data_IF_293983191777
#
_entry.id   IF_293983191777
#
_cell.length_a   1.000
_cell.length_b   1.000
_cell.length_c   1.000
_cell.angle_alpha   90.00
_cell.angle_beta   90.00
_cell.angle_gamma   90.00
#
_symmetry.space_group_name_H-M   'P 1'
#
loop_
_entity.id
_entity.type
_entity.pdbx_description
1 polymer ?
#
# COMPACT_ATOMS: atom_id res chain seq x y z
N UNK A 1 3.38 -51.36 -28.16
CA UNK A 1 3.88 -49.92 -27.31
C UNK A 1 2.36 -50.77 -26.53
N UNK A 2 2.35 -50.88 -24.91
CA UNK A 2 1.59 -51.28 -24.17
C UNK A 2 0.92 -49.40 -23.00
N UNK A 3 0.16 -48.65 -23.13
CA UNK A 3 0.00 -47.68 -22.08
C UNK A 3 -0.29 -48.16 -21.08
N UNK A 4 -0.14 -47.55 -19.75
CA UNK A 4 -0.32 -47.63 -19.12
C UNK A 4 -2.45 -47.95 -18.90
N UNK A 5 -3.12 -48.18 -18.26
CA UNK A 5 -4.50 -48.31 -17.83
C UNK A 5 -4.81 -47.40 -16.89
N UNK A 6 -6.24 -46.71 -16.94
CA UNK A 6 -6.27 -45.79 -15.56
C UNK A 6 -6.37 -46.32 -15.01
N UNK A 7 -6.58 -46.88 -13.68
CA UNK A 7 -7.24 -47.12 -12.33
C UNK A 7 -8.24 -47.34 -12.36
N UNK A 8 -9.28 -46.48 -12.49
CA UNK A 8 -10.44 -46.14 -12.47
C UNK A 8 -11.39 -45.77 -13.62
N UNK A 9 -12.60 -46.16 -13.92
CA UNK A 9 -12.97 -45.26 -14.78
C UNK A 9 -13.61 -43.59 -14.55
N UNK A 10 -13.87 -42.86 -15.51
CA UNK A 10 -15.23 -41.69 -14.98
C UNK A 10 -16.07 -42.18 -14.30
N UNK A 11 -17.11 -43.17 -14.80
CA UNK A 11 -18.21 -43.62 -14.99
C UNK A 11 -18.10 -44.58 -13.65
N UNK A 12 -17.16 -45.27 -12.87
CA UNK A 12 -17.30 -46.15 -12.02
C UNK A 12 -18.55 -45.61 -10.58
N UNK A 13 -18.83 -45.72 -10.49
CA UNK A 13 -20.01 -45.92 -9.24
C UNK A 13 -18.91 -46.16 -7.56
N UNK A 14 -18.34 -45.18 -6.59
CA UNK A 14 -17.54 -45.56 -5.56
C UNK A 14 -18.84 -46.54 -4.74
N UNK A 15 -18.43 -47.88 -4.31
CA UNK A 15 -19.27 -47.91 -3.75
C UNK A 15 -19.30 -47.38 -1.76
N UNK A 16 -18.04 -47.10 -1.86
CA UNK A 16 -17.41 -46.76 0.10
C UNK A 16 -17.93 -44.87 0.11
N UNK A 17 -18.22 -44.94 0.54
CA UNK A 17 -18.48 -43.19 0.55
C UNK A 17 -16.90 -43.01 1.57
N UNK A 18 -16.24 -41.77 0.60
CA UNK A 18 -15.15 -41.75 1.32
C UNK A 18 -15.09 -40.05 2.39
N UNK A 19 -14.78 -39.65 3.08
CA UNK A 19 -15.43 -38.41 4.00
C UNK A 19 -13.92 -37.57 3.61
N UNK A 20 -14.59 -36.27 3.12
CA UNK A 20 -13.64 -35.08 2.72
C UNK A 20 -12.50 -34.79 3.11
N UNK A 21 -11.89 -35.51 4.64
CA UNK A 21 -10.87 -35.36 4.80
C UNK A 21 -10.05 -36.27 4.53
N UNK A 22 -10.07 -37.17 4.16
CA UNK A 22 -10.06 -38.69 3.67
C UNK A 22 -9.15 -38.36 2.16
N UNK A 23 -9.55 -37.99 1.65
CA UNK A 23 -8.97 -36.77 0.31
C UNK A 23 -7.76 -36.38 0.27
N UNK A 24 -7.75 -35.17 1.65
CA UNK A 24 -6.70 -34.36 1.36
C UNK A 24 -5.68 -35.42 2.35
N UNK A 25 -4.50 -35.47 2.17
CA UNK A 25 -3.23 -35.69 2.54
C UNK A 25 -3.16 -35.27 4.12
N UNK A 26 -2.22 -35.75 5.04
CA UNK A 26 -1.95 -35.18 6.28
C UNK A 26 -1.12 -34.11 6.28
N UNK A 27 -0.24 -34.08 5.67
CA UNK A 27 0.60 -33.09 5.52
C UNK A 27 0.71 -32.15 3.87
N UNK A 28 -0.67 -32.23 4.05
CA UNK A 28 -1.23 -30.80 2.81
C UNK A 28 -1.13 -29.98 3.10
N UNK A 29 -0.14 -28.39 2.86
CA UNK A 29 -0.41 -27.59 3.37
C UNK A 29 -1.56 -26.33 3.74
N UNK A 30 -2.79 -27.33 3.09
CA UNK A 30 -3.79 -26.73 3.38
C UNK A 30 -4.33 -26.93 4.93
N UNK A 31 -3.72 -28.23 5.33
CA UNK A 31 -4.06 -28.49 6.89
C UNK A 31 -3.39 -27.62 8.04
N UNK A 32 -2.30 -26.92 7.51
CA UNK A 32 -1.51 -26.27 8.07
C UNK A 32 -1.71 -24.78 8.20
N UNK A 33 -2.55 -24.47 6.96
CA UNK A 33 -3.72 -23.07 7.32
C UNK A 33 -4.61 -23.30 8.37
N UNK A 34 -5.70 -24.24 7.97
CA UNK A 34 -6.98 -24.60 8.70
C UNK A 34 -6.14 -24.55 10.26
N UNK A 35 -5.52 -25.41 10.39
CA UNK A 35 -4.59 -25.46 12.01
C UNK A 35 -4.33 -23.80 12.44
N UNK A 36 -3.84 -23.04 11.87
CA UNK A 36 -3.29 -21.81 12.04
C UNK A 36 -4.50 -21.11 12.37
N UNK A 37 -5.85 -21.31 11.72
CA UNK A 37 -6.78 -20.54 11.77
C UNK A 37 -7.34 -20.59 13.16
N UNK A 38 -7.68 -22.49 13.58
CA UNK A 38 -7.92 -22.16 14.20
C UNK A 38 -7.63 -21.60 15.81
N UNK A 39 -6.58 -21.02 15.94
CA UNK A 39 -5.82 -20.38 17.09
C UNK A 39 -6.34 -18.97 16.87
N UNK A 40 -6.80 -18.51 16.10
CA UNK A 40 -7.28 -17.30 16.08
C UNK A 40 -8.12 -16.73 16.80
N UNK A 41 -8.56 -15.49 17.23
CA UNK A 41 -9.72 -15.10 17.99
C UNK A 41 -10.60 -14.59 16.70
N UNK A 42 -11.86 -14.89 16.49
CA UNK A 42 -12.42 -14.30 15.64
C UNK A 42 -14.13 -13.53 16.00
N UNK A 43 -13.61 -13.54 17.37
CA UNK A 43 -14.77 -13.02 17.65
C UNK A 43 -14.88 -11.22 17.45
N UNK A 44 -13.88 -10.47 17.20
CA UNK A 44 -13.90 -8.93 16.52
C UNK A 44 -14.85 -9.30 15.29
N UNK A 45 -14.33 -9.88 14.28
CA UNK A 45 -15.20 -10.58 13.15
C UNK A 45 -16.23 -10.81 13.30
N UNK A 46 -16.77 -11.60 13.91
CA UNK A 46 -18.22 -12.31 14.24
C UNK A 46 -18.95 -11.17 14.64
N UNK A 47 -18.38 -10.47 15.38
CA UNK A 47 -19.49 -9.25 15.97
C UNK A 47 -19.92 -8.33 14.95
N UNK A 48 -19.46 -8.83 13.68
CA UNK A 48 -19.90 -7.40 12.52
C UNK A 48 -20.84 -8.03 12.10
N UNK A 49 -21.50 -9.11 12.45
CA UNK A 49 -22.37 -10.12 11.60
C UNK A 49 -23.86 -10.29 12.74
N UNK A 50 -23.67 -9.60 13.73
CA UNK A 50 -24.73 -9.35 14.50
C UNK A 50 -25.95 -8.48 14.14
N UNK A 51 -27.15 -8.85 14.26
CA UNK A 51 -28.14 -8.46 13.85
C UNK A 51 -28.78 -8.22 12.33
N UNK A 52 -28.36 -9.01 11.22
CA UNK A 52 -28.62 -9.16 9.81
C UNK A 52 -29.46 -10.44 9.84
N UNK A 53 -30.01 -9.90 9.30
CA UNK A 53 -31.64 -10.45 9.14
C UNK A 53 -31.08 -11.45 7.44
N UNK A 54 -32.20 -12.24 7.23
CA UNK A 54 -31.61 -13.28 5.78
C UNK A 54 -30.90 -14.49 6.08
N UNK A 55 -30.48 -15.03 5.25
CA UNK A 55 -29.55 -15.92 5.07
C UNK A 55 -28.55 -16.03 5.93
N UNK A 56 -28.37 -17.33 6.27
CA UNK A 56 -27.13 -16.94 7.77
C UNK A 56 -25.66 -16.72 6.78
N UNK A 57 -24.54 -16.10 7.49
CA UNK A 57 -23.71 -15.90 7.14
C UNK A 57 -22.61 -17.06 6.59
N UNK A 58 -21.82 -17.06 5.93
CA UNK A 58 -20.52 -17.88 6.10
C UNK A 58 -19.58 -17.18 7.18
N UNK A 59 -19.16 -18.57 8.17
CA UNK A 59 -17.85 -18.00 8.89
C UNK A 59 -17.12 -17.61 8.43
N UNK A 60 -16.30 -16.14 9.05
CA UNK A 60 -15.43 -15.11 8.59
C UNK A 60 -14.52 -15.89 8.28
N UNK A 61 -13.71 -16.79 9.56
CA UNK A 61 -12.66 -18.22 9.30
C UNK A 61 -12.58 -19.09 7.88
N UNK A 62 -13.99 -18.99 7.69
CA UNK A 62 -14.07 -20.22 6.06
C UNK A 62 -13.60 -18.99 5.16
N UNK A 63 -13.74 -17.33 5.36
CA UNK A 63 -13.74 -16.74 3.76
C UNK A 63 -12.27 -16.22 3.86
N UNK A 64 -11.88 -16.20 5.22
CA UNK A 64 -10.26 -15.82 5.73
C UNK A 64 -9.80 -17.23 5.45
N UNK A 65 -9.57 -18.05 5.43
CA UNK A 65 -9.09 -19.29 4.78
C UNK A 65 -8.89 -19.58 3.54
N UNK A 66 -9.67 -19.30 2.48
CA UNK A 66 -10.06 -19.95 1.16
C UNK A 66 -9.67 -18.58 0.86
N UNK A 67 -9.04 -17.31 0.93
CA UNK A 67 -8.07 -16.00 0.70
C UNK A 67 -6.94 -16.11 0.92
N UNK A 68 -6.54 -16.43 1.98
CA UNK A 68 -5.34 -16.76 2.07
C UNK A 68 -4.32 -18.04 1.76
N UNK A 69 -5.45 -18.72 1.28
CA UNK A 69 -4.80 -19.91 0.89
C UNK A 69 -4.50 -20.26 -0.21
N UNK A 70 -5.94 -19.07 -0.96
CA UNK A 70 -5.59 -18.55 -2.26
C UNK A 70 -4.72 -17.99 -2.77
N UNK A 71 -4.03 -17.11 -1.49
CA UNK A 71 -3.02 -16.15 -1.99
C UNK A 71 -1.54 -17.56 -1.58
N UNK A 72 -1.38 -18.03 -0.90
CA UNK A 72 0.01 -19.51 -1.15
C UNK A 72 -0.48 -19.78 -2.27
N UNK A 73 -1.66 -20.14 -2.84
CA UNK A 73 -1.50 -20.94 -4.12
C UNK A 73 -1.41 -19.79 -5.38
N UNK A 74 -1.43 -18.64 -5.37
CA UNK A 74 -1.35 -17.48 -6.30
C UNK A 74 -2.12 -17.20 -6.42
N UNK A 75 -3.42 -17.61 -6.09
CA UNK A 75 -4.86 -17.51 -6.44
C UNK A 75 -5.70 -15.54 -5.78
N UNK A 76 -5.33 -15.04 -6.92
CA UNK A 76 -5.38 -13.32 -5.88
C UNK A 76 -6.95 -13.19 -6.06
N UNK A 77 -7.37 -13.18 -7.60
CA UNK A 77 -8.71 -12.66 -8.00
C UNK A 77 -9.69 -13.66 -7.28
N UNK A 78 -10.85 -12.83 -6.77
CA UNK A 78 -12.08 -13.86 -6.05
C UNK A 78 -13.17 -14.53 -6.99
N UNK A 79 -13.10 -14.53 -8.74
CA UNK A 79 -13.61 -15.17 -9.65
C UNK A 79 -12.79 -16.49 -9.66
N UNK A 80 -11.57 -16.71 -9.85
CA UNK A 80 -10.35 -17.77 -9.58
C UNK A 80 -10.47 -18.34 -8.01
N UNK A 81 -10.78 -18.03 -7.36
CA UNK A 81 -11.18 -18.97 -5.73
C UNK A 81 -12.59 -19.29 -6.48
N UNK A 82 -13.59 -18.77 -6.52
CA UNK A 82 -15.01 -19.37 -6.65
C UNK A 82 -14.63 -20.57 -8.05
N UNK A 83 -14.12 -20.44 -8.77
CA UNK A 83 -13.19 -21.57 -9.48
C UNK A 83 -12.58 -22.20 -9.07
N UNK A 84 -11.83 -22.65 -8.19
CA UNK A 84 -10.83 -23.35 -7.40
C UNK A 84 -11.86 -24.03 -6.41
N UNK A 85 -12.86 -23.33 -5.58
CA UNK A 85 -13.64 -23.76 -5.05
C UNK A 85 -14.52 -24.93 -5.41
N UNK A 86 -14.65 -24.75 -6.78
CA UNK A 86 -15.76 -25.77 -7.28
C UNK A 86 -15.10 -27.16 -8.06
N UNK A 87 -13.70 -26.67 -8.87
CA UNK A 87 -12.19 -28.04 -9.09
C UNK A 87 -11.37 -28.26 -7.96
N UNK A 88 -10.97 -27.77 -7.25
CA UNK A 88 -9.96 -27.52 -6.43
C UNK A 88 -10.51 -28.50 -4.90
N UNK A 89 -9.74 -30.08 -5.03
CA UNK A 89 -10.35 -30.58 -3.54
C UNK A 89 -10.12 -30.10 -2.55
N UNK A 90 -8.81 -29.27 -2.29
CA UNK A 90 -8.06 -29.00 -0.80
C UNK A 90 -8.83 -27.63 -0.62
N UNK A 91 -9.44 -26.91 -2.05
CA UNK A 91 -10.49 -25.43 -1.38
C UNK A 91 -11.76 -26.37 -0.81
N UNK A 92 -12.18 -27.28 -1.56
CA UNK A 92 -13.56 -27.45 -1.04
C UNK A 92 -13.24 -27.92 0.40
N UNK A 93 -12.36 -28.62 0.41
CA UNK A 93 -12.07 -29.21 2.15
C UNK A 93 -11.75 -28.05 2.77
N UNK A 94 -11.07 -27.04 2.67
CA UNK A 94 -11.20 -25.82 3.54
C UNK A 94 -12.67 -25.28 4.04
N UNK A 95 -13.27 -25.22 2.50
CA UNK A 95 -14.62 -24.37 2.60
C UNK A 95 -15.35 -25.34 3.14
N UNK A 96 -15.38 -26.57 4.01
CA UNK A 96 -16.14 -27.83 4.41
C UNK A 96 -17.50 -28.03 3.46
N UNK A 97 -17.17 -27.77 1.88
CA UNK A 97 -17.71 -28.31 0.92
C UNK A 97 -18.61 -27.07 0.23
N UNK A 98 -18.55 -26.20 1.30
CA UNK A 98 -19.85 -25.00 0.73
C UNK A 98 -19.71 -24.32 -0.60
N UNK A 99 -20.03 -23.99 -1.00
CA UNK A 99 -20.17 -23.18 -2.46
C UNK A 99 -19.91 -21.80 -2.08
N UNK A 100 -19.38 -21.25 -2.23
CA UNK A 100 -18.83 -19.38 -2.02
C UNK A 100 -18.73 -18.54 -3.29
N UNK A 101 -19.50 -17.35 -3.51
CA UNK A 101 -19.36 -16.92 -4.81
C UNK A 101 -18.13 -15.69 -4.30
N UNK A 102 -18.01 -15.38 -5.65
CA UNK A 102 -16.79 -14.68 -6.27
C UNK A 102 -17.53 -13.03 -5.73
N UNK A 103 -18.49 -12.52 -5.32
CA UNK A 103 -19.08 -11.43 -4.76
C UNK A 103 -19.01 -11.52 -2.86
N UNK A 104 -18.90 -12.17 -2.22
CA UNK A 104 -19.06 -12.96 -1.11
C UNK A 104 -17.18 -12.53 -0.88
N UNK A 105 -16.54 -13.20 -1.45
CA UNK A 105 -15.09 -12.99 -1.34
C UNK A 105 -14.72 -11.70 -1.35
N UNK A 106 -14.88 -10.95 -2.53
CA UNK A 106 -14.71 -9.57 -2.72
C UNK A 106 -15.35 -8.94 -1.99
N UNK A 107 -16.23 -9.23 -1.44
CA UNK A 107 -16.72 -7.91 -0.23
C UNK A 107 -16.65 -7.87 0.95
N UNK A 108 -15.76 -9.43 1.57
CA UNK A 108 -15.75 -9.79 2.85
C UNK A 108 -14.37 -8.50 2.80
N UNK A 109 -13.36 -8.92 2.17
CA UNK A 109 -12.00 -8.14 1.86
C UNK A 109 -12.10 -7.05 1.89
N UNK A 110 -13.30 -5.90 1.27
CA UNK A 110 -13.60 -4.51 1.11
C UNK A 110 -14.32 -4.28 2.28
N UNK A 111 -15.09 -5.01 3.14
CA UNK A 111 -15.47 -4.39 4.21
C UNK A 111 -14.89 -5.15 5.95
N UNK A 112 -13.95 -5.53 5.63
CA UNK A 112 -12.91 -5.65 7.17
C UNK A 112 -11.56 -5.66 6.90
N UNK A 113 -11.18 -4.41 6.44
CA UNK A 113 -9.57 -4.22 6.59
C UNK A 113 -9.72 -4.29 7.91
N UNK A 114 -10.00 -3.43 8.90
CA UNK A 114 -9.25 -3.15 10.23
C UNK A 114 -8.97 -4.97 10.89
N UNK A 115 -10.13 -5.63 11.20
CA UNK A 115 -10.00 -6.77 11.31
C UNK A 115 -9.25 -7.92 10.88
N UNK A 116 -9.00 -7.99 9.07
CA UNK A 116 -7.50 -8.92 8.64
C UNK A 116 -6.83 -8.04 9.23
N UNK A 117 -6.21 -6.56 9.62
CA UNK A 117 -5.08 -6.28 9.78
C UNK A 117 -4.95 -6.73 11.50
N UNK A 118 -5.93 -6.96 12.27
CA UNK A 118 -5.72 -7.63 13.42
C UNK A 118 -5.49 -9.14 13.40
N UNK A 119 -6.13 -9.61 12.58
CA UNK A 119 -5.84 -11.03 12.12
C UNK A 119 -4.19 -11.33 11.71
N UNK A 120 -3.68 -10.80 11.12
CA UNK A 120 -2.13 -10.40 10.49
C UNK A 120 -1.41 -10.36 11.59
N UNK A 121 -1.70 -8.92 12.72
CA UNK A 121 -0.93 -9.58 13.59
C UNK A 121 -0.84 -10.71 14.90
N UNK A 122 -2.42 -11.15 14.99
CA UNK A 122 -2.14 -12.65 15.50
C UNK A 122 -1.34 -13.61 14.96
N UNK A 123 -1.70 -13.60 13.50
CA UNK A 123 -0.49 -14.31 13.28
C UNK A 123 0.77 -14.40 13.32
N UNK A 124 1.25 -13.49 13.32
CA UNK A 124 2.38 -12.70 13.71
C UNK A 124 2.66 -13.61 15.44
N UNK A 125 2.28 -13.33 16.47
CA UNK A 125 1.78 -13.61 17.67
C UNK A 125 1.73 -14.91 17.62
N UNK A 126 1.30 -15.83 16.60
CA UNK A 126 1.27 -17.00 16.88
C UNK A 126 2.87 -17.48 16.40
N UNK A 127 3.57 -16.69 15.36
CA UNK A 127 5.22 -17.12 15.32
C UNK A 127 6.16 -16.74 16.05
N UNK A 128 5.65 -15.74 16.80
CA UNK A 128 6.55 -15.36 18.02
C UNK A 128 6.68 -16.40 19.25
N UNK A 129 5.17 -17.12 19.56
CA UNK A 129 4.91 -18.01 20.39
C UNK A 129 5.63 -19.35 20.45
N UNK A 130 5.73 -19.68 18.62
CA UNK A 130 6.62 -20.57 18.29
C UNK A 130 8.31 -20.49 18.35
N UNK A 131 8.36 -19.21 18.75
CA UNK A 131 9.80 -18.15 18.47
C UNK A 131 10.87 -18.56 17.19
N UNK A 132 9.56 -18.35 16.21
CA UNK A 132 10.36 -18.26 14.88
C UNK A 132 10.03 -16.60 14.69
N UNK A 133 9.37 -15.73 14.98
CA UNK A 133 9.26 -14.62 14.88
C UNK A 133 10.51 -14.00 16.76
N UNK A 134 11.34 -13.15 16.44
CA UNK A 134 12.13 -12.76 17.74
C UNK A 134 12.46 -11.43 17.88
N UNK A 135 11.93 -10.38 16.66
CA UNK A 135 12.50 -9.04 16.57
C UNK A 135 13.69 -8.53 16.98
N UNK A 136 14.25 -9.07 16.64
CA UNK A 136 15.67 -8.84 17.40
C UNK A 136 16.14 -7.45 16.23
N UNK A 137 16.01 -7.83 14.88
CA UNK A 137 16.81 -6.98 13.40
C UNK A 137 15.06 -7.33 12.72
N UNK A 138 14.85 -5.96 12.19
CA UNK A 138 13.96 -6.24 11.15
C UNK A 138 14.10 -5.33 10.09
N UNK A 139 13.92 -5.82 8.67
CA UNK A 139 14.29 -5.13 7.59
C UNK A 139 13.06 -4.34 7.17
N UNK A 140 13.49 -2.98 6.85
CA UNK A 140 11.67 -2.01 6.47
C UNK A 140 12.63 -1.60 4.76
N UNK A 141 11.79 -1.96 3.49
CA UNK A 141 11.71 -1.38 2.65
C UNK A 141 10.28 -1.05 2.22
N UNK A 142 10.34 -0.20 0.70
CA UNK A 142 8.99 0.67 0.31
C UNK A 142 9.29 0.16 -1.32
N UNK A 143 7.92 -0.25 -1.80
CA UNK A 143 7.89 0.28 -3.51
C UNK A 143 6.90 0.70 -3.87
N UNK A 144 6.86 1.64 -4.92
CA UNK A 144 6.35 2.19 -5.73
C UNK A 144 5.07 1.70 -6.77
N UNK A 145 3.83 1.97 -6.33
CA UNK A 145 2.86 1.25 -7.40
C UNK A 145 2.12 2.41 -8.00
N UNK A 146 1.64 2.57 -8.58
CA UNK A 146 1.10 3.63 -10.23
C UNK A 146 -0.91 3.54 -9.37
N UNK A 147 -1.10 4.70 -8.67
CA UNK A 147 -2.47 4.75 -8.78
C UNK A 147 -3.30 4.70 -10.17
N UNK A 148 -4.57 4.48 -9.89
CA UNK A 148 -5.12 4.14 -11.00
C UNK A 148 -5.90 5.55 -11.49
N UNK A 149 -4.95 6.12 -12.04
CA UNK A 149 -4.92 7.59 -12.33
C UNK A 149 -4.34 7.88 -13.58
N UNK A 150 -4.99 8.61 -14.79
CA UNK A 150 -4.29 9.18 -15.96
C UNK A 150 -3.32 10.74 -15.62
N UNK A 151 -2.15 10.46 -16.38
CA UNK A 151 -1.87 11.83 -16.09
C UNK A 151 -2.32 13.16 -16.59
N UNK A 152 -3.13 12.86 -17.63
CA UNK A 152 -4.50 14.23 -17.94
C UNK A 152 -5.34 14.09 -16.95
N UNK A 153 -5.78 13.09 -16.16
CA UNK A 153 -6.46 13.19 -14.98
C UNK A 153 -5.79 13.58 -13.42
N UNK A 154 -5.38 14.61 -13.29
CA UNK A 154 -4.92 15.90 -12.44
C UNK A 154 -4.75 17.16 -12.77
N UNK A 155 -5.66 17.98 -11.81
CA UNK A 155 -5.65 19.55 -12.14
C UNK A 155 -4.68 20.20 -10.71
N UNK A 156 -4.63 21.48 -11.06
CA UNK A 156 -4.43 22.36 -10.23
C UNK A 156 -5.23 22.21 -8.63
N UNK A 157 -5.02 22.82 -8.09
CA UNK A 157 -6.28 23.40 -6.64
C UNK A 157 -6.95 24.49 -7.73
N UNK A 158 -6.93 25.44 -8.20
CA UNK A 158 -7.48 26.28 -8.96
C UNK A 158 -8.26 25.48 -10.17
N UNK A 159 -7.92 24.86 -11.30
CA UNK A 159 -8.34 23.24 -12.04
C UNK A 159 -9.73 23.05 -11.54
N UNK A 160 -9.50 22.13 -9.74
CA UNK A 160 -10.32 21.53 -9.07
C UNK A 160 -11.73 22.59 -8.54
N UNK A 161 -11.18 23.88 -8.35
CA UNK A 161 -12.22 25.02 -8.04
C UNK A 161 -13.37 25.27 -9.53
N UNK A 162 -12.51 25.63 -10.39
CA UNK A 162 -13.04 25.79 -11.76
C UNK A 162 -13.82 24.56 -12.50
N UNK A 163 -13.62 23.31 -12.08
CA UNK A 163 -14.00 21.98 -12.68
C UNK A 163 -15.26 22.20 -11.92
N UNK A 164 -15.25 22.00 -10.29
CA UNK A 164 -16.48 21.72 -9.80
C UNK A 164 -17.70 23.09 -10.07
N UNK A 165 -17.57 24.06 -10.53
CA UNK A 165 -18.19 25.78 -11.26
C UNK A 165 -18.68 24.71 -12.02
N UNK A 166 -18.07 24.57 -13.23
CA UNK A 166 -18.58 24.17 -14.38
C UNK A 166 -19.61 22.86 -14.50
N UNK A 167 -19.21 21.58 -13.58
CA UNK A 167 -20.49 20.52 -13.23
C UNK A 167 -21.09 21.28 -12.76
N UNK A 168 -21.17 21.93 -11.68
CA UNK A 168 -22.82 22.81 -11.14
C UNK A 168 -23.50 23.44 -12.37
N UNK A 169 -22.61 23.94 -13.34
CA UNK A 169 -23.36 24.81 -13.98
C UNK A 169 -24.00 24.10 -14.87
N UNK A 170 -23.62 22.90 -15.40
CA UNK A 170 -24.20 21.79 -16.32
C UNK A 170 -24.98 21.16 -15.64
N UNK A 171 -24.68 21.03 -14.30
CA UNK A 171 -25.72 20.20 -13.50
C UNK A 171 -27.34 20.74 -13.44
N UNK A 172 -27.52 22.45 -13.16
CA UNK A 172 -28.37 23.60 -13.42
C UNK A 172 -29.02 23.88 -14.53
N UNK A 173 -27.78 23.64 -15.25
CA UNK A 173 -28.72 23.93 -16.99
C UNK A 173 -29.46 22.13 -16.79
N UNK A 174 -29.40 21.44 -16.89
CA UNK A 174 -29.97 20.09 -17.18
C UNK A 174 -31.34 20.36 -16.23
N UNK A 175 -31.17 20.76 -15.19
CA UNK A 175 -32.40 20.56 -13.83
C UNK A 175 -33.85 21.54 -15.01
N UNK A 176 -32.73 23.02 -15.01
CA UNK A 176 -33.53 23.87 -16.12
C UNK A 176 -34.36 22.97 -17.33
N UNK A 177 -33.56 22.72 -17.98
CA UNK A 177 -34.36 22.56 -19.08
C UNK A 177 -35.27 21.21 -19.11
N UNK A 178 -34.85 20.18 -18.42
CA UNK A 178 -36.60 19.22 -17.39
C UNK A 178 -37.19 19.44 -16.90
N UNK A 179 -37.55 20.91 -16.28
CA UNK A 179 -38.25 21.76 -15.46
C UNK A 179 -39.41 22.36 -16.74
N UNK A 180 -38.69 22.96 -17.88
CA UNK A 180 -39.36 23.67 -19.14
C UNK A 180 -39.96 22.44 -19.72
N UNK A 181 -39.40 21.38 -19.58
CA UNK A 181 -40.01 19.85 -20.39
C UNK A 181 -41.10 19.68 -19.44
N UNK A 182 -41.17 19.10 -18.54
CA UNK A 182 -42.30 19.04 -17.76
C UNK A 182 -43.33 20.04 -17.79
N UNK A 183 -43.01 21.47 -18.00
CA UNK A 183 -43.90 22.50 -17.78
C UNK A 183 -44.70 22.83 -19.02
N UNK A 184 -44.16 22.31 -20.52
CA UNK A 184 -44.42 22.08 -21.60
C UNK A 184 -45.26 20.95 -22.09
N UNK A 185 -44.85 19.86 -21.24
CA UNK A 185 -45.88 18.83 -21.23
C UNK A 185 -47.48 18.81 -20.04
N UNK A 186 -47.30 19.07 -19.68
CA UNK A 186 -48.03 19.34 -17.97
C UNK A 186 -49.31 20.47 -19.10
N UNK A 187 -49.27 21.66 -20.18
CA UNK A 187 -49.65 22.49 -20.68
C UNK A 187 -50.03 21.58 -21.94
N UNK A 188 -49.68 20.18 -22.62
CA UNK A 188 -49.93 20.29 -23.50
C UNK A 188 -50.31 18.46 -23.62
N UNK A 189 -50.86 17.92 -22.59
CA UNK A 189 -51.15 16.82 -22.73
C UNK A 189 -51.50 16.28 -20.94
N UNK A 190 -51.87 17.14 -20.11
CA UNK A 190 -51.82 17.11 -18.67
C UNK A 190 -51.37 16.33 -18.24
N UNK A 191 -51.37 15.63 -16.61
CA UNK A 191 -50.64 14.45 -15.63
C UNK A 191 -50.92 13.08 -16.31
N UNK A 192 -50.64 12.83 -17.92
CA UNK A 192 -50.74 11.61 -18.15
C UNK A 192 -49.76 11.66 -19.64
N UNK A 193 -49.08 12.27 -19.59
CA UNK A 193 -47.63 11.97 -20.80
C UNK A 193 -47.01 10.80 -20.84
N UNK A 194 -46.53 10.73 -21.65
CA UNK A 194 -45.40 9.51 -21.90
C UNK A 194 -44.19 9.81 -21.94
N UNK A 195 -43.46 9.53 -20.99
CA UNK A 195 -42.29 9.76 -20.62
C UNK A 195 -41.15 9.13 -21.61
N UNK A 196 -40.93 10.36 -22.43
CA UNK A 196 -40.06 9.17 -23.67
C UNK A 196 -38.57 10.03 -23.53
N UNK A 197 -37.88 11.29 -23.13
CA UNK A 197 -36.78 11.40 -23.19
C UNK A 197 -35.55 11.37 -21.19
N UNK A 198 -36.21 10.36 -20.92
CA UNK A 198 -35.53 10.23 -19.69
C UNK A 198 -34.01 9.27 -19.23
N UNK A 199 -34.40 8.66 -20.41
CA UNK A 199 -33.20 7.65 -20.40
C UNK A 199 -31.38 8.33 -20.55
N UNK A 200 -31.88 9.66 -21.57
CA UNK A 200 -30.20 9.78 -21.69
C UNK A 200 -30.37 10.88 -20.75
N UNK A 201 -31.29 11.54 -20.16
CA UNK A 201 -30.83 12.66 -18.98
C UNK A 201 -30.33 12.02 -17.97
N UNK A 202 -31.17 10.99 -17.71
CA UNK A 202 -30.97 10.16 -16.41
C UNK A 202 -29.57 9.54 -16.26
N UNK A 203 -28.78 9.27 -17.60
CA UNK A 203 -27.33 8.72 -17.87
C UNK A 203 -26.77 9.49 -17.59
N UNK A 204 -27.06 10.64 -18.22
CA UNK A 204 -25.84 12.37 -18.35
C UNK A 204 -26.37 12.81 -16.52
N UNK A 205 -27.02 12.76 -16.08
CA UNK A 205 -27.09 13.09 -14.44
C UNK A 205 -26.34 11.75 -14.02
N UNK A 206 -26.19 11.22 -13.75
CA UNK A 206 -25.70 10.11 -13.26
C UNK A 206 -23.88 10.07 -13.57
N UNK A 207 -23.71 10.66 -14.64
CA UNK A 207 -22.18 11.00 -15.23
C UNK A 207 -21.94 12.44 -14.48
N UNK A 208 -22.50 12.96 -14.35
CA UNK A 208 -22.41 14.34 -13.58
C UNK A 208 -21.88 14.44 -11.96
N UNK A 209 -22.92 13.51 -11.57
CA UNK A 209 -22.84 13.25 -9.79
C UNK A 209 -21.80 12.50 -9.52
N UNK A 210 -21.44 11.36 -10.87
CA UNK A 210 -19.90 10.59 -10.70
C UNK A 210 -18.47 11.76 -10.31
N UNK A 211 -19.03 12.56 -11.68
CA UNK A 211 -17.59 13.34 -11.74
C UNK A 211 -17.54 14.75 -10.60
N UNK A 212 -18.61 15.00 -10.04
CA UNK A 212 -18.70 16.16 -9.00
C UNK A 212 -18.45 14.98 -7.57
N UNK A 213 -18.78 13.97 -7.23
CA UNK A 213 -18.02 13.43 -6.32
C UNK A 213 -16.92 13.23 -6.39
N UNK A 214 -15.81 13.03 -8.01
CA UNK A 214 -14.73 12.79 -7.51
C UNK A 214 -13.90 14.51 -7.65
N UNK A 215 -14.25 15.13 -7.83
CA UNK A 215 -13.79 16.60 -7.72
C UNK A 215 -14.15 17.11 -6.49
N UNK A 216 -15.21 16.64 -5.95
CA UNK A 216 -15.42 16.85 -4.27
C UNK A 216 -14.17 16.42 -3.58
N UNK A 217 -14.06 15.14 -3.50
CA UNK A 217 -13.20 14.52 -2.70
C UNK A 217 -11.92 15.15 -3.13
N UNK A 218 -11.40 15.42 -3.99
CA UNK A 218 -9.75 15.95 -4.34
C UNK A 218 -9.83 17.55 -3.64
N UNK A 219 -10.90 17.89 -3.47
CA UNK A 219 -11.50 19.38 -2.90
C UNK A 219 -11.09 19.22 -1.14
N UNK A 220 -11.74 17.93 -0.79
CA UNK A 220 -11.74 17.89 0.60
C UNK A 220 -10.08 17.01 0.86
N UNK A 221 -9.57 16.02 0.39
CA UNK A 221 -8.16 15.88 0.25
C UNK A 221 -7.06 17.15 0.43
N UNK A 222 -7.41 18.43 -0.16
CA UNK A 222 -6.79 19.69 -1.01
C UNK A 222 -6.59 20.44 0.79
N UNK A 223 -8.07 20.34 1.23
CA UNK A 223 -7.95 21.28 2.14
C UNK A 223 -7.25 20.27 3.71
N UNK A 224 -7.64 18.99 3.85
CA UNK A 224 -6.85 18.01 4.71
C UNK A 224 -5.18 18.73 4.32
N UNK A 225 -4.70 18.47 3.83
CA UNK A 225 -3.34 18.87 3.21
C UNK A 225 -2.83 20.46 3.94
N UNK A 226 -3.97 21.73 3.10
CA UNK A 226 -3.47 22.73 3.67
C UNK A 226 -3.83 22.76 5.39
N UNK A 227 -4.63 22.08 6.13
CA UNK A 227 -4.73 22.10 7.54
C UNK A 227 -3.52 21.28 8.14
N UNK A 228 -3.25 20.25 7.20
CA UNK A 228 -2.14 19.60 8.15
C UNK A 228 -0.61 20.58 7.91
N UNK A 229 -0.84 21.62 7.03
CA UNK A 229 0.59 22.56 6.79
C UNK A 229 1.13 21.51 5.62
N UNK A 230 1.41 20.40 5.59
CA UNK A 230 2.01 19.79 4.15
C UNK A 230 2.32 20.65 3.22
N UNK A 231 3.33 20.31 2.21
CA UNK A 231 3.33 21.76 1.20
C UNK A 231 1.85 20.98 0.20
N UNK A 232 1.56 22.26 -0.19
CA UNK A 232 0.17 21.82 -0.93
C UNK A 232 1.11 21.46 -2.41
N UNK A 233 0.28 20.21 -3.16
CA UNK A 233 0.73 19.48 -4.22
C UNK A 233 0.64 20.50 -5.48
N UNK A 234 1.42 20.51 -6.66
CA UNK A 234 1.18 21.60 -7.95
C UNK A 234 -0.39 20.93 -8.36
N UNK A 235 -0.58 19.66 -8.18
CA UNK A 235 -1.57 18.80 -8.97
C UNK A 235 -1.81 17.62 -8.07
N UNK A 236 -3.19 17.69 -7.84
CA UNK A 236 -4.07 16.80 -7.43
C UNK A 236 -4.76 15.61 -8.33
N UNK A 237 -4.52 14.52 -8.15
CA UNK A 237 -5.03 13.23 -9.18
C UNK A 237 -6.91 13.51 -8.89
N UNK A 238 -7.93 13.49 -9.58
CA UNK A 238 -9.00 13.49 -9.41
C UNK A 238 -9.78 11.97 -9.36
N UNK A 239 -9.18 10.95 -9.79
CA UNK A 239 -9.59 9.67 -9.68
C UNK A 239 -8.94 9.14 -8.08
N UNK A 240 -7.56 8.89 -7.59
CA UNK A 240 -7.19 8.90 -6.42
C UNK A 240 -6.49 10.08 -5.97
N UNK A 241 -7.41 11.04 -5.34
CA UNK A 241 -6.92 12.29 -4.81
C UNK A 241 -6.08 12.15 -3.72
N UNK A 242 -5.76 11.30 -3.02
CA UNK A 242 -4.75 10.74 -2.02
C UNK A 242 -3.31 10.44 -1.85
N UNK A 243 -3.58 9.94 -3.60
CA UNK A 243 -2.42 9.67 -4.21
C UNK A 243 -1.53 10.99 -4.53
N UNK A 244 0.14 10.64 -4.86
CA UNK A 244 1.32 11.84 -4.73
C UNK A 244 1.63 11.51 -6.02
N UNK A 245 2.59 12.56 -6.84
CA UNK A 245 3.57 12.18 -8.08
C UNK A 245 4.59 11.67 -7.22
N UNK A 246 5.28 10.55 -7.92
CA UNK A 246 6.37 10.19 -7.16
C UNK A 246 7.26 9.26 -8.59
N UNK A 247 8.77 9.36 -8.57
CA UNK A 247 9.32 9.36 -9.42
C UNK A 247 9.41 7.71 -9.58
N UNK A 248 8.75 7.11 -10.59
CA UNK A 248 8.74 5.60 -10.73
C UNK A 248 9.73 4.78 -10.87
N UNK A 249 10.11 3.65 -10.77
CA UNK A 249 11.45 2.94 -10.89
C UNK A 249 11.80 2.55 -12.34
N UNK A 250 10.28 2.69 -13.83
CA UNK A 250 10.39 2.06 -14.87
C UNK A 250 10.74 3.71 -15.73
N UNK A 251 11.06 5.21 -14.52
CA UNK A 251 11.33 6.20 -15.56
C UNK A 251 10.47 7.08 -15.00
N UNK A 252 10.06 8.30 -15.21
CA UNK A 252 9.25 9.45 -15.23
C UNK A 252 8.59 9.80 -13.99
N UNK A 253 7.07 10.41 -13.33
CA UNK A 253 6.61 10.57 -12.09
C UNK A 253 5.18 9.97 -13.28
N UNK A 254 4.90 9.54 -11.84
CA UNK A 254 3.22 9.46 -11.89
C UNK A 254 2.62 9.46 -10.55
N UNK A 255 1.06 9.76 -10.31
CA UNK A 255 0.22 9.07 -9.12
C UNK A 255 0.71 7.61 -8.63
N UNK A 256 1.12 7.72 -7.33
CA UNK A 256 1.52 6.43 -7.16
C UNK A 256 1.04 6.53 -5.62
N UNK A 257 1.26 5.44 -5.02
CA UNK A 257 1.39 5.08 -3.31
C UNK A 257 2.41 4.18 -3.62
N UNK A 258 2.80 3.98 -2.00
CA UNK A 258 4.04 3.16 -1.39
C UNK A 258 3.66 2.24 -0.32
N UNK A 259 3.29 0.98 -1.16
CA UNK A 259 3.56 0.28 -0.26
C UNK A 259 4.73 -0.26 0.34
N UNK A 260 4.79 -0.02 2.08
CA UNK A 260 5.97 -0.50 2.98
C UNK A 260 5.98 -1.80 3.13
N UNK A 261 6.95 -2.70 3.84
CA UNK A 261 6.82 -3.95 4.36
C UNK A 261 8.28 -4.29 5.03
N UNK A 262 7.71 -4.43 6.44
CA UNK A 262 8.56 -4.85 7.52
C UNK A 262 8.58 -5.85 7.69
N UNK A 263 9.81 -6.72 7.48
CA UNK A 263 10.29 -8.27 7.97
C UNK A 263 11.40 -8.72 9.28
N UNK A 264 11.07 -9.42 9.66
CA UNK A 264 11.65 -10.03 10.89
C UNK A 264 12.98 -10.45 9.92
N UNK A 265 14.28 -10.37 9.77
CA UNK A 265 15.20 -10.99 8.97
C UNK A 265 15.91 -11.94 9.14
N UNK A 266 15.37 -12.71 10.50
CA UNK A 266 15.99 -13.75 11.20
C UNK A 266 14.81 -15.14 10.57
N UNK A 267 13.66 -14.86 10.69
CA UNK A 267 12.62 -15.56 10.11
C UNK A 267 12.09 -15.11 8.55
N UNK A 268 12.32 -14.20 8.37
CA UNK A 268 11.80 -13.65 6.90
C UNK A 268 10.29 -13.44 7.14
N UNK A 269 9.92 -13.48 8.30
CA UNK A 269 8.19 -13.15 8.06
C UNK A 269 7.59 -11.50 8.13
N UNK A 270 6.95 -11.46 7.23
CA UNK A 270 6.45 -10.45 7.23
C UNK A 270 5.29 -9.74 9.00
N UNK A 271 6.27 -8.72 9.42
CA UNK A 271 5.74 -8.39 11.07
C UNK A 271 4.85 -7.35 10.64
N UNK A 272 4.96 -5.93 9.45
CA UNK A 272 4.33 -5.11 9.48
C UNK A 272 4.39 -4.67 7.92
N UNK A 273 3.06 -4.07 7.65
CA UNK A 273 2.92 -3.43 6.38
C UNK A 273 1.90 -2.11 5.82
N UNK A 274 2.45 -1.71 5.63
CA UNK A 274 1.39 0.07 5.39
C UNK A 274 1.88 0.48 4.14
N UNK A 275 0.36 0.92 3.84
CA UNK A 275 0.61 2.33 2.36
C UNK A 275 0.40 3.54 2.49
N UNK A 276 1.63 4.31 1.85
CA UNK A 276 1.59 5.67 2.42
C UNK A 276 1.44 6.48 0.98
N UNK A 277 0.82 7.40 1.09
CA UNK A 277 0.82 8.22 -0.30
C UNK A 277 1.68 9.40 -0.54
N UNK A 278 2.50 9.70 0.37
CA UNK A 278 3.64 10.00 0.61
C UNK A 278 4.68 10.07 -0.73
N UNK A 279 5.70 10.25 -0.89
CA UNK A 279 6.43 10.59 -1.81
C UNK A 279 7.77 10.08 -1.40
N UNK A 280 7.73 10.43 -0.10
CA UNK A 280 9.15 10.45 0.81
C UNK A 280 8.81 9.68 2.02
N UNK A 281 9.34 8.44 1.82
CA UNK A 281 9.33 7.26 2.69
C UNK A 281 10.05 7.36 4.36
N UNK A 282 10.72 8.12 4.43
CA UNK A 282 11.88 8.42 5.53
C UNK A 282 10.98 8.93 6.61
N UNK A 283 9.98 9.51 6.74
CA UNK A 283 9.29 9.93 7.93
C UNK A 283 8.35 8.01 8.56
N UNK A 284 8.40 7.50 7.83
CA UNK A 284 7.39 6.30 8.04
C UNK A 284 8.18 5.12 9.10
N UNK A 285 9.43 5.05 8.86
CA UNK A 285 10.37 4.42 9.38
C UNK A 285 10.22 4.65 11.23
N UNK A 286 10.18 5.66 11.70
CA UNK A 286 10.06 5.50 13.29
C UNK A 286 8.18 5.25 13.37
N UNK A 287 7.44 5.73 12.42
CA UNK A 287 6.52 5.19 12.73
C UNK A 287 5.95 3.48 12.62
N UNK A 288 6.47 3.06 11.98
CA UNK A 288 6.98 1.68 11.75
C UNK A 288 7.68 1.04 13.12
N UNK A 289 8.62 1.46 13.41
CA UNK A 289 8.84 1.18 14.86
C UNK A 289 8.11 1.29 16.07
N UNK A 290 7.38 2.27 16.07
CA UNK A 290 6.46 2.24 16.89
C UNK A 290 4.75 1.31 16.76
N UNK A 291 4.76 0.80 15.63
CA UNK A 291 3.43 0.30 15.31
C UNK A 291 3.94 -0.93 15.74
N UNK A 292 5.56 -1.84 15.42
CA UNK A 292 5.97 -2.93 15.61
C UNK A 292 6.03 -3.44 17.35
N UNK A 293 6.44 -1.87 17.90
CA UNK A 293 6.95 -2.23 19.20
C UNK A 293 5.31 -2.37 20.39
N UNK A 294 3.88 -1.93 19.40
CA UNK A 294 3.08 -1.86 20.20
C UNK A 294 1.89 -2.68 19.39
N UNK A 295 2.03 -3.14 18.66
CA UNK A 295 1.26 -4.51 18.04
C UNK A 295 1.60 -5.68 18.23
N UNK A 296 2.74 -5.89 19.23
CA UNK A 296 3.59 -7.00 19.38
C UNK A 296 3.76 -6.90 21.32
N UNK A 297 3.48 -6.03 21.73
CA UNK A 297 3.78 -5.40 23.22
C UNK A 297 4.89 -6.17 23.22
N UNK A 298 5.99 -5.20 22.83
CA UNK A 298 7.73 -5.41 22.85
C UNK A 298 7.89 -4.79 24.31
N UNK A 299 8.67 -5.58 24.88
CA UNK A 299 9.12 -4.51 26.49
C UNK A 299 10.54 -3.25 25.79
N UNK A 300 10.92 -3.49 24.66
CA UNK A 300 11.65 -2.26 24.29
C UNK A 300 11.59 -2.36 22.86
N UNK A 301 11.77 -1.27 21.98
CA UNK A 301 11.93 -1.38 20.20
C UNK A 301 12.88 -2.36 19.98
N UNK A 302 12.88 -2.61 18.85
CA UNK A 302 13.83 -3.35 17.66
C UNK A 302 15.13 -3.04 18.51
N UNK A 303 15.49 -3.87 18.15
CA UNK A 303 17.24 -3.90 18.41
C UNK A 303 18.00 -3.23 17.26
N UNK A 304 17.38 -3.64 16.31
CA UNK A 304 18.32 -3.05 14.78
C UNK A 304 17.35 -3.18 13.78
N UNK A 305 17.52 -2.17 12.81
CA UNK A 305 16.82 -1.85 11.59
C UNK A 305 17.68 -1.64 10.75
N UNK A 306 17.28 -2.66 9.90
CA UNK A 306 18.10 -2.56 8.01
C UNK A 306 16.89 -2.09 7.05
N UNK A 307 17.44 -0.77 6.26
CA UNK A 307 16.80 0.12 5.82
C UNK A 307 17.42 0.29 3.87
N UNK A 308 16.89 1.12 3.32
CA UNK A 308 17.70 1.73 2.21
C UNK A 308 18.30 2.99 2.54
N UNK A 309 19.01 3.33 1.60
CA UNK A 309 20.16 4.96 1.98
C UNK A 309 18.68 5.92 2.10
N UNK A 310 17.53 5.72 1.69
CA UNK A 310 16.86 7.11 2.05
C UNK A 310 16.29 7.22 3.47
N UNK A 311 16.62 5.87 4.33
CA UNK A 311 16.32 6.56 5.66
C UNK A 311 17.11 6.49 6.39
N UNK A 312 18.32 6.78 5.97
CA UNK A 312 19.82 7.56 6.58
C UNK A 312 19.67 9.35 6.44
N UNK A 313 18.34 9.43 6.98
CA UNK A 313 18.03 11.22 7.26
C UNK A 313 18.70 11.41 8.89
N UNK A 314 19.04 12.72 9.24
CA UNK A 314 19.10 13.46 10.28
C UNK A 314 18.58 13.31 11.51
N UNK A 315 17.21 13.06 11.20
CA UNK A 315 15.96 12.90 11.73
C UNK A 315 15.78 11.19 12.21
N UNK A 316 15.92 10.42 11.28
CA UNK A 316 15.91 9.12 11.77
C UNK A 316 17.07 8.52 12.75
N UNK A 317 18.31 9.20 12.08
CA UNK A 317 19.17 8.50 12.52
C UNK A 317 19.10 9.24 14.87
N UNK A 318 18.91 10.39 14.71
CA UNK A 318 18.70 11.10 16.19
C UNK A 318 17.18 10.02 16.66
N UNK A 319 16.70 10.12 16.26
CA UNK A 319 15.05 9.35 16.64
C UNK A 319 15.70 8.06 17.16
N UNK A 320 16.59 7.14 16.32
CA UNK A 320 16.95 5.75 16.52
C UNK A 320 17.95 5.90 17.58
N UNK A 321 18.68 6.46 17.96
CA UNK A 321 19.80 6.90 18.77
C UNK A 321 19.32 7.46 20.18
N UNK A 322 17.97 7.84 20.04
CA UNK A 322 17.35 8.44 21.55
C UNK A 322 16.47 6.98 22.04
N UNK A 323 16.40 6.36 21.21
CA UNK A 323 15.53 4.75 21.50
C UNK A 323 16.29 3.74 21.62
N UNK A 324 17.88 3.71 21.33
CA UNK A 324 18.61 2.88 21.66
C UNK A 324 18.28 1.93 20.06
N UNK A 325 18.09 2.48 18.98
CA UNK A 325 17.57 1.21 17.97
C UNK A 325 19.42 1.82 17.18
N UNK A 326 19.82 0.25 16.23
CA UNK A 326 20.92 0.42 15.82
C UNK A 326 20.15 0.74 14.34
N UNK A 327 20.52 1.76 13.25
CA UNK A 327 19.86 1.61 12.23
C UNK A 327 21.14 1.88 11.18
N UNK A 328 20.50 0.61 10.65
CA UNK A 328 21.62 0.11 9.29
C UNK A 328 20.99 0.67 7.86
N UNK A 329 21.82 1.54 7.54
CA UNK A 329 21.33 1.96 6.04
C UNK A 329 22.64 2.14 5.61
N UNK A 330 22.89 2.04 3.98
CA UNK A 330 23.58 2.73 2.92
C UNK A 330 23.95 4.16 3.12
N UNK A 331 24.73 5.24 3.68
CA UNK A 331 25.00 6.05 3.13
C UNK A 331 25.16 6.63 1.83
N UNK A 332 24.38 7.82 1.40
CA UNK A 332 24.56 8.05 0.27
C UNK A 332 25.90 8.62 -0.68
N UNK A 333 26.76 8.18 -1.03
CA UNK A 333 27.98 8.20 -1.66
C UNK A 333 28.99 7.92 -0.75
N UNK A 334 29.05 6.92 0.13
CA UNK A 334 29.72 6.07 0.82
C UNK A 334 30.99 5.13 0.26
N UNK A 335 29.94 4.93 -0.73
CA UNK A 335 30.73 3.93 -2.03
C UNK A 335 31.75 4.27 -2.93
N UNK A 336 32.39 5.83 -2.86
CA UNK A 336 32.92 6.63 -3.68
C UNK A 336 34.70 6.64 -2.80
N UNK A 337 35.20 5.14 -2.71
CA UNK A 337 36.60 4.63 -2.59
C UNK A 337 37.49 5.91 -2.64
N UNK A 338 37.26 6.18 -3.95
CA UNK A 338 37.84 7.00 -4.63
C UNK A 338 37.68 8.69 -4.90
N UNK A 339 36.94 8.81 -3.56
CA UNK A 339 36.92 10.20 -3.24
C UNK A 339 38.05 11.06 -2.99
N UNK A 340 38.50 12.15 -3.47
CA UNK A 340 39.87 12.87 -2.97
C UNK A 340 39.78 13.68 -1.96
N UNK A 341 38.29 14.07 -1.58
CA UNK A 341 37.84 14.66 -0.57
C UNK A 341 38.13 13.88 0.70
N UNK A 342 38.30 12.63 0.60
CA UNK A 342 38.40 12.10 2.01
C UNK A 342 39.81 11.87 2.04
N UNK A 343 40.72 12.41 3.08
CA UNK A 343 41.97 12.29 3.08
C UNK A 343 42.55 12.70 4.65
N UNK A 344 43.83 11.66 4.88
CA UNK A 344 44.36 12.23 6.07
C UNK A 344 44.27 12.99 6.67
N UNK A 345 45.06 14.14 5.93
CA UNK A 345 45.03 15.67 6.42
C UNK A 345 44.03 16.37 5.89
N UNK A 346 42.77 16.84 6.33
CA UNK A 346 41.71 18.00 5.99
C UNK A 346 42.08 19.21 5.97
N UNK A 347 43.04 19.40 6.79
CA UNK A 347 43.52 21.18 6.48
C UNK A 347 44.45 21.40 5.45
N UNK A 348 44.93 19.92 4.77
CA UNK A 348 45.48 20.61 3.16
C UNK A 348 44.77 20.45 1.68
N UNK A 349 45.26 21.40 1.08
CA UNK A 349 44.28 20.73 -0.40
C UNK A 349 44.43 19.55 -0.63
N UNK A 350 43.27 19.31 -1.64
CA UNK A 350 43.22 18.05 -2.41
C UNK A 350 44.24 18.31 -3.56
N UNK A 351 44.99 17.57 -3.54
CA UNK A 351 46.39 17.43 -5.16
C UNK A 351 45.63 18.00 -5.92
N UNK A 352 46.08 19.03 -6.83
CA UNK A 352 45.70 19.08 -8.47
C UNK A 352 45.05 18.40 -9.17
N UNK A 353 45.69 16.95 -9.42
CA UNK A 353 45.95 16.25 -9.98
C UNK A 353 44.66 15.60 -9.72
N UNK A 354 43.56 15.52 -8.78
CA UNK A 354 43.03 14.91 -8.07
C UNK A 354 41.50 15.78 -8.34
N UNK A 355 41.48 17.12 -8.18
CA UNK A 355 40.35 18.18 -7.90
C UNK A 355 39.49 17.95 -9.13
N UNK A 356 39.61 17.18 -10.26
CA UNK A 356 38.84 16.98 -11.59
C UNK A 356 38.11 15.52 -10.91
N UNK A 357 38.45 14.44 -10.02
CA UNK A 357 37.75 13.33 -9.45
C UNK A 357 36.56 13.92 -8.53
N UNK A 358 36.79 15.16 -8.09
CA UNK A 358 35.83 15.54 -6.60
C UNK A 358 34.77 15.61 -7.35
N UNK A 359 33.70 15.56 -6.33
CA UNK A 359 32.26 15.25 -6.78
C UNK A 359 31.67 16.46 -7.42
N UNK A 360 30.84 17.16 -8.52
CA UNK A 360 30.44 18.00 -8.66
C UNK A 360 29.04 18.25 -9.24
N UNK A 361 28.30 19.22 -8.87
CA UNK A 361 26.85 19.01 -9.19
C UNK A 361 26.54 20.57 -10.48
N UNK A 362 25.29 20.23 -10.74
CA UNK A 362 25.22 21.91 -12.07
C UNK A 362 23.95 22.51 -10.99
N UNK A 363 24.34 23.57 -10.87
CA UNK A 363 23.39 24.42 -10.43
C UNK A 363 23.28 25.84 -11.45
N UNK A 364 22.28 26.27 -12.01
CA UNK A 364 21.82 26.74 -12.87
C UNK A 364 23.05 27.17 -13.22
N UNK A 365 23.60 25.89 -14.19
CA UNK A 365 24.19 26.08 -15.69
C UNK A 365 25.67 26.09 -15.42
N UNK A 366 26.07 26.64 -13.75
CA UNK A 366 27.24 26.72 -13.38
C UNK A 366 27.81 24.98 -13.00
N UNK A 367 29.06 24.79 -12.67
CA UNK A 367 30.01 23.65 -11.79
C UNK A 367 30.04 23.78 -10.69
N UNK A 368 29.70 23.34 -9.25
CA UNK A 368 30.23 23.49 -8.07
C UNK A 368 30.11 22.59 -7.67
N UNK A 369 31.19 22.36 -6.37
CA UNK A 369 30.72 20.92 -5.95
C UNK A 369 30.00 20.43 -5.05
N UNK A 370 29.77 19.33 -4.92
CA UNK A 370 28.86 18.40 -3.97
C UNK A 370 28.76 18.58 -3.00
N UNK A 371 28.13 18.67 -1.86
CA UNK A 371 28.33 18.23 -0.78
C UNK A 371 29.36 17.46 -0.40
N UNK A 372 29.33 16.27 -1.05
CA UNK A 372 30.15 15.17 -1.05
C UNK A 372 31.93 15.25 -1.19
N UNK A 373 31.73 16.87 -1.43
CA UNK A 373 33.47 17.09 -2.01
C UNK A 373 33.65 17.64 -0.20
N UNK A 374 33.00 18.09 0.23
CA UNK A 374 33.48 18.91 1.96
C UNK A 374 33.20 17.56 2.86
N UNK A 375 34.19 17.52 3.80
CA UNK A 375 34.40 16.50 4.72
C UNK A 375 33.97 16.65 5.69
N UNK A 376 32.94 16.26 6.78
CA UNK A 376 32.63 16.27 7.86
C UNK A 376 33.79 15.97 9.38
N UNK A 377 34.23 17.40 10.54
CA UNK A 377 35.00 16.44 11.31
C UNK A 377 34.24 16.94 12.51
N UNK A 378 33.95 15.58 13.35
CA UNK A 378 33.09 15.49 14.16
C UNK A 378 33.62 16.08 15.48
N UNK A 379 35.24 15.86 15.52
CA UNK A 379 35.77 16.59 16.35
C UNK A 379 35.63 18.01 16.99
N UNK A 380 35.62 18.87 15.75
CA UNK A 380 36.10 20.24 15.97
C UNK A 380 34.38 20.37 14.94
N UNK A 381 33.87 20.14 14.84
CA UNK A 381 32.51 20.26 14.74
C UNK A 381 32.34 21.41 13.20
N UNK A 382 33.00 21.00 12.21
CA UNK A 382 33.71 22.06 11.08
C UNK A 382 33.49 21.06 10.10
N UNK A 383 33.06 21.61 9.04
CA UNK A 383 32.95 20.99 7.06
C UNK A 383 34.93 21.90 6.60
N UNK A 384 35.62 20.36 6.17
CA UNK A 384 36.90 20.85 5.58
C UNK A 384 36.37 21.41 3.98
N UNK A 385 36.95 22.11 3.66
CA UNK A 385 36.12 21.97 2.05
C UNK A 385 37.48 21.40 1.11
N UNK A 386 37.52 21.22 -0.08
CA UNK A 386 38.76 20.46 -1.25
C UNK A 386 39.88 21.46 -0.89
N UNK A 387 39.98 22.87 -0.91
CA UNK A 387 40.83 23.68 -0.20
C UNK A 387 41.78 23.66 0.74
N UNK A 388 41.13 22.40 2.03
CA UNK A 388 41.68 22.45 3.38
C UNK A 388 41.47 23.45 3.85
N UNK A 389 40.22 24.38 3.68
CA UNK A 389 39.90 25.26 4.37
C UNK A 389 38.80 25.16 5.44
N UNK A 390 38.37 24.84 6.71
CA UNK A 390 37.17 24.70 7.60
C UNK A 390 36.19 25.70 7.54
N UNK A 391 34.84 25.16 7.51
CA UNK A 391 33.91 26.17 7.02
C UNK A 391 32.97 25.52 8.03
N UNK A 392 32.83 27.03 9.17
CA UNK A 392 32.40 27.15 10.59
C UNK A 392 30.79 27.26 10.09
N UNK A 393 29.65 27.05 10.69
CA UNK A 393 28.18 26.92 11.01
C UNK A 393 28.45 28.64 10.97
N UNK A 394 27.75 29.09 9.97
CA UNK A 394 27.17 30.44 10.51
C UNK A 394 25.55 30.30 11.12
N UNK A 395 25.31 30.85 12.08
CA UNK A 395 23.94 31.18 12.24
C UNK A 395 23.41 32.35 11.87
#
# INVERSE_FOLDING_TARGET
MKWAQAAEHREQLVLIPTKLDDVVDQDHPVRTVDSLLERLDWKPLEATYHGRLGQPPIHPRILCGVILYGLICRIRASRKLEEALQVRIDFRWLAHGMSIDHSTLSEFRRKHPDQLRELFVQIVLVGQEMGLVQFNRIGFDGTRVRANNRKSGTRTPAGLRAAKQKLQEEFDLLNEKADQEDAQDDETFGRSAPRGSEQSDQERRGQLERAQKRVDAALEELDQIEQTREKTPTRLPITDPESRFSKMKEGGFAPSYTPTATVDIDSGMMVDQTVIAQSNESGELMATIDRVTKDYDLPAPVGEVLADGLMATGENLQACEKLGVELYSPIPGAHQGDNPAVRAELNQPVPAEQIGQLPIKKVRGHERFDKQAFVYDGENDVYWCPAGKPLSHSS
#
